data_IF_184279774206
#
_entry.id   IF_184279774206
#
_cell.length_a   1.000
_cell.length_b   1.000
_cell.length_c   1.000
_cell.angle_alpha   90.00
_cell.angle_beta   90.00
_cell.angle_gamma   90.00
#
_symmetry.space_group_name_H-M   'P 1'
#
loop_
_entity.id
_entity.type
_entity.pdbx_description
1 polymer ?
#
# COMPACT_ATOMS: atom_id res chain seq x y z
N UNK A 1 1.27 3.70 -16.43
CA UNK A 1 3.00 1.91 -15.96
C UNK A 1 4.02 2.05 -15.02
N UNK A 2 4.74 3.04 -15.29
CA UNK A 2 5.84 2.75 -14.38
C UNK A 2 5.48 3.17 -13.09
N UNK A 3 4.92 3.81 -12.79
CA UNK A 3 4.68 4.43 -11.23
C UNK A 3 3.78 3.73 -10.70
N UNK A 4 3.40 2.38 -11.06
CA UNK A 4 3.03 1.09 -10.36
C UNK A 4 3.57 0.23 -10.28
N UNK A 5 4.59 0.17 -11.02
CA UNK A 5 5.49 -1.07 -10.66
C UNK A 5 6.56 -0.67 -9.45
N UNK A 6 6.76 0.76 -9.60
CA UNK A 6 7.72 1.49 -8.47
C UNK A 6 6.94 1.50 -7.09
N UNK A 7 5.93 1.49 -6.96
CA UNK A 7 4.70 1.41 -5.62
C UNK A 7 4.86 -0.17 -5.50
N UNK A 8 4.70 -1.28 -6.14
CA UNK A 8 4.75 -2.40 -5.68
C UNK A 8 6.22 -2.91 -5.73
N UNK A 9 7.09 -2.37 -6.51
CA UNK A 9 8.71 -2.70 -5.62
C UNK A 9 8.86 -1.99 -4.09
N UNK A 10 8.20 -1.32 -3.92
CA UNK A 10 8.77 -0.39 -2.53
C UNK A 10 7.65 -0.98 -1.29
N UNK A 11 6.34 -1.50 -1.95
CA UNK A 11 5.66 -2.38 -1.23
C UNK A 11 5.99 -3.87 -0.72
N UNK A 12 6.58 -4.44 -2.05
CA UNK A 12 7.69 -5.35 -1.95
C UNK A 12 8.79 -5.54 -0.75
N UNK A 13 9.39 -4.43 -1.19
CA UNK A 13 10.47 -4.32 -0.54
C UNK A 13 10.14 -3.93 1.22
N UNK A 14 9.27 -3.63 1.57
CA UNK A 14 8.80 -3.44 2.93
C UNK A 14 8.24 -4.43 3.14
N UNK A 15 7.63 -5.18 2.82
CA UNK A 15 7.29 -7.05 2.88
C UNK A 15 8.58 -7.94 3.26
N UNK A 16 9.48 -7.03 2.37
CA UNK A 16 10.38 -8.14 2.53
C UNK A 16 11.41 -7.72 3.96
N UNK A 17 11.38 -6.28 4.19
CA UNK A 17 11.55 -5.99 5.46
C UNK A 17 11.02 -6.47 6.30
N UNK A 18 9.73 -6.31 6.50
CA UNK A 18 8.59 -7.39 7.37
C UNK A 18 9.35 -8.61 8.07
N UNK A 19 9.79 -9.64 6.99
CA UNK A 19 9.97 -10.42 7.18
C UNK A 19 11.54 -10.71 7.31
N UNK A 20 12.24 -9.96 6.99
CA UNK A 20 13.41 -10.16 8.06
C UNK A 20 13.49 -9.73 9.51
N UNK A 21 12.63 -8.54 9.59
CA UNK A 21 12.20 -8.20 11.19
C UNK A 21 11.33 -9.48 12.22
N UNK A 22 11.10 -10.76 11.57
CA UNK A 22 9.66 -11.37 11.94
C UNK A 22 8.79 -10.94 11.99
N UNK A 23 8.17 -9.38 11.63
CA UNK A 23 6.80 -8.94 11.36
C UNK A 23 5.60 -9.56 11.06
N UNK A 24 6.13 -10.38 10.07
CA UNK A 24 5.19 -10.34 8.44
C UNK A 24 5.72 -11.98 8.15
N UNK A 25 4.87 -12.84 7.73
CA UNK A 25 5.63 -14.58 6.87
C UNK A 25 5.68 -14.32 5.60
N UNK A 26 6.10 -15.37 4.61
CA UNK A 26 5.92 -15.25 3.45
C UNK A 26 4.84 -15.31 2.99
N UNK A 27 3.97 -15.53 3.69
CA UNK A 27 2.32 -16.15 2.83
C UNK A 27 1.62 -14.79 2.40
N UNK A 28 2.31 -13.57 2.75
CA UNK A 28 1.67 -12.34 2.87
C UNK A 28 2.44 -11.64 1.73
N UNK A 29 3.33 -12.07 1.32
CA UNK A 29 3.90 -11.59 -0.16
C UNK A 29 2.66 -12.00 -1.34
N UNK A 30 1.93 -12.81 -0.84
CA UNK A 30 0.23 -13.13 -1.49
C UNK A 30 -0.15 -11.76 -1.98
N UNK A 31 -0.46 -10.99 -0.98
CA UNK A 31 -0.91 -9.62 -1.08
C UNK A 31 -0.54 -8.82 -2.29
N UNK A 32 1.01 -8.83 -2.65
CA UNK A 32 1.62 -8.33 -3.91
C UNK A 32 0.45 -8.19 -4.87
N UNK A 33 0.00 -8.72 -5.74
CA UNK A 33 -1.22 -8.92 -6.57
C UNK A 33 -1.95 -8.21 -6.35
N UNK A 34 -2.84 -8.21 -5.01
CA UNK A 34 -4.11 -7.52 -4.70
C UNK A 34 -3.91 -5.92 -4.44
N UNK A 35 -2.65 -5.94 -4.33
CA UNK A 35 -2.01 -4.47 -4.02
C UNK A 35 -2.14 -3.80 -5.23
N UNK A 36 -1.42 -4.15 -6.29
CA UNK A 36 -1.23 -3.50 -7.79
C UNK A 36 -3.04 -3.86 -8.42
N UNK A 37 -3.85 -4.95 -8.16
CA UNK A 37 -5.22 -4.61 -8.32
C UNK A 37 -5.60 -3.27 -7.66
N UNK A 38 -5.50 -2.80 -6.43
CA UNK A 38 -6.06 -1.73 -5.80
C UNK A 38 -4.94 -0.33 -6.33
N UNK A 39 -4.62 -0.67 -7.01
CA UNK A 39 -3.44 0.85 -7.38
C UNK A 39 -4.86 1.13 -8.68
N UNK A 40 -5.49 0.42 -9.39
CA UNK A 40 -6.32 0.47 -10.54
C UNK A 40 -7.43 1.54 -10.31
N UNK A 41 -8.51 1.30 -9.17
CA UNK A 41 -9.28 2.43 -8.58
C UNK A 41 -8.49 3.67 -8.37
N UNK A 42 -8.04 3.69 -7.16
CA UNK A 42 -6.70 4.59 -6.66
C UNK A 42 -6.46 5.42 -7.51
N UNK A 43 -6.06 5.06 -9.03
CA UNK A 43 -5.70 6.02 -10.41
C UNK A 43 -7.06 6.75 -10.55
N UNK A 44 -8.06 6.61 -10.39
CA UNK A 44 -8.91 7.45 -10.66
C UNK A 44 -9.42 8.46 -10.12
N UNK A 45 -9.25 7.92 -8.61
CA UNK A 45 -9.33 8.98 -7.48
C UNK A 45 -7.87 9.96 -7.31
N UNK A 46 -6.99 9.60 -7.46
CA UNK A 46 -5.75 10.94 -8.16
C UNK A 46 -5.55 11.01 -9.42
N UNK A 47 -6.79 11.26 -10.23
CA UNK A 47 -6.61 11.76 -11.44
C UNK A 47 -6.67 13.25 -11.89
N UNK A 48 -7.11 13.88 -11.15
CA UNK A 48 -6.79 15.06 -10.98
C UNK A 48 -5.42 15.47 -10.26
N UNK A 49 -4.77 16.23 -10.97
CA UNK A 49 -3.24 16.87 -10.49
C UNK A 49 -3.72 18.03 -9.69
N UNK A 50 -3.94 17.67 -7.95
CA UNK A 50 -3.60 18.60 -7.07
C UNK A 50 -2.37 19.03 -6.43
N UNK A 51 -1.43 19.95 -6.73
CA UNK A 51 -0.29 19.95 -6.12
C UNK A 51 -0.47 20.47 -4.71
N UNK A 52 -1.85 19.85 -3.91
CA UNK A 52 -2.34 19.63 -2.52
C UNK A 52 -1.15 18.79 -1.75
N UNK A 53 -0.48 19.11 -0.78
CA UNK A 53 -0.07 18.71 0.12
C UNK A 53 -0.60 17.35 1.17
N UNK A 54 -0.48 16.12 1.84
CA UNK A 54 -0.97 15.57 2.14
C UNK A 54 -2.21 15.55 2.79
N UNK A 55 -3.03 14.48 2.24
CA UNK A 55 -4.39 14.66 2.48
C UNK A 55 -5.05 13.90 3.73
N UNK A 56 -5.92 14.07 4.56
CA UNK A 56 -6.26 13.13 5.72
C UNK A 56 -6.63 11.71 4.76
N UNK A 57 -7.82 12.15 3.81
CA UNK A 57 -8.44 11.18 2.68
C UNK A 57 -7.12 9.97 2.56
N UNK A 58 -5.62 10.14 2.41
CA UNK A 58 -4.37 9.31 1.82
C UNK A 58 -4.34 8.55 3.30
N UNK A 59 -4.89 8.79 4.47
CA UNK A 59 -4.88 7.97 5.62
C UNK A 59 -5.92 6.86 5.72
N UNK A 60 -7.01 7.58 5.49
CA UNK A 60 -8.40 6.70 5.33
C UNK A 60 -8.13 5.90 4.39
N UNK A 61 -7.49 6.26 3.22
CA UNK A 61 -7.55 5.29 2.14
C UNK A 61 -6.50 3.83 2.10
N UNK A 62 -5.62 4.29 2.87
CA UNK A 62 -4.50 2.99 3.34
C UNK A 62 -5.44 2.15 4.51
N UNK A 63 -6.00 2.44 5.66
CA UNK A 63 -6.38 1.98 6.58
C UNK A 63 -7.88 1.17 6.01
N UNK A 64 -8.62 1.51 4.89
CA UNK A 64 -9.50 0.43 4.49
C UNK A 64 -8.71 -0.37 3.57
N UNK A 65 -7.57 -0.23 3.18
CA UNK A 65 -6.86 -1.30 2.19
C UNK A 65 -6.04 -2.03 2.72
N UNK A 66 -5.97 -1.59 4.10
CA UNK A 66 -5.37 -2.49 5.42
C UNK A 66 -6.37 -3.13 5.87
N UNK A 67 -7.34 -2.69 5.99
CA UNK A 67 -8.64 -3.95 6.55
C UNK A 67 -8.94 -4.74 5.70
N UNK A 68 -8.91 -4.53 4.30
CA UNK A 68 -9.37 -5.55 3.16
C UNK A 68 -8.27 -6.45 3.42
N UNK A 69 -6.56 -6.04 3.52
CA UNK A 69 -5.43 -7.10 3.57
C UNK A 69 -5.69 -7.93 4.49
N UNK A 70 -6.22 -7.33 5.99
CA UNK A 70 -6.16 -8.19 7.00
C UNK A 70 -7.33 -9.53 6.36
N UNK A 71 -8.68 -9.37 5.83
CA UNK A 71 -9.45 -10.24 5.92
C UNK A 71 -8.68 -11.06 5.23
N UNK A 72 -8.35 -10.90 4.14
CA UNK A 72 -7.48 -11.85 3.14
C UNK A 72 -6.32 -12.54 3.96
N UNK A 73 -5.79 -11.70 5.09
CA UNK A 73 -4.61 -12.53 5.63
C UNK A 73 -5.49 -14.07 6.65
N UNK A 74 -6.70 -13.38 6.95
CA UNK A 74 -7.48 -14.22 7.85
C UNK A 74 -8.20 -15.42 7.13
N UNK A 75 -8.27 -15.14 6.41
CA UNK A 75 -8.66 -16.35 5.01
C UNK A 75 -7.87 -17.24 4.85
N UNK A 76 -6.26 -16.93 5.16
CA UNK A 76 -5.36 -17.47 4.53
C UNK A 76 -4.77 -18.25 6.11
N UNK A 77 -5.16 -17.91 7.11
CA UNK A 77 -5.00 -18.44 8.51
C UNK A 77 -3.51 -17.71 9.26
N UNK A 78 -3.78 -16.47 9.20
CA UNK A 78 -2.35 -15.83 9.30
C UNK A 78 -2.98 -15.33 10.86
N UNK A 79 -1.60 -15.84 11.65
CA UNK A 79 -1.60 -14.97 13.14
C UNK A 79 -2.07 -13.59 12.91
N UNK A 80 -2.96 -13.25 12.96
CA UNK A 80 -3.10 -11.59 13.31
C UNK A 80 -2.19 -11.01 14.27
N UNK A 81 -1.60 -10.19 14.28
CA UNK A 81 -1.26 -9.42 15.85
C UNK A 81 -1.01 -7.75 15.82
N UNK A 82 -1.53 -7.33 16.73
CA UNK A 82 -1.24 -5.53 17.05
C UNK A 82 0.27 -4.98 15.98
N UNK A 83 1.04 -5.29 15.83
CA UNK A 83 2.09 -5.37 15.28
C UNK A 83 1.97 -5.78 13.85
N UNK A 84 1.61 -6.48 13.51
CA UNK A 84 1.40 -7.14 12.47
C UNK A 84 0.86 -6.12 11.08
N UNK A 85 -0.43 -5.60 12.32
CA UNK A 85 -1.59 -4.52 11.60
C UNK A 85 -0.66 -3.01 10.97
N UNK A 86 0.03 -2.81 12.83
CA UNK A 86 0.56 -1.32 11.82
C UNK A 86 1.58 -1.62 11.02
N UNK A 87 2.26 -2.42 11.10
CA UNK A 87 3.13 -2.72 9.84
C UNK A 87 2.75 -2.96 8.28
N UNK A 88 1.82 -3.51 8.31
CA UNK A 88 0.72 -3.46 6.92
C UNK A 88 0.22 -1.96 6.44
N UNK A 89 -0.39 -1.79 7.82
CA UNK A 89 -0.65 -0.31 7.45
C UNK A 89 0.45 0.97 6.73
N UNK A 90 1.24 1.16 7.09
CA UNK A 90 2.55 1.52 7.13
C UNK A 90 3.05 1.17 5.72
N UNK A 91 3.24 -0.16 5.34
CA UNK A 91 3.85 -0.34 4.41
C UNK A 91 2.66 0.05 3.21
N UNK A 92 1.58 -0.17 2.96
CA UNK A 92 0.55 0.15 2.56
C UNK A 92 0.50 1.76 2.12
N UNK A 93 0.81 2.77 3.10
CA UNK A 93 0.73 4.03 3.62
C UNK A 93 2.03 4.87 2.51
N UNK A 94 3.11 3.72 2.79
CA UNK A 94 4.51 4.64 2.08
C UNK A 94 4.09 4.20 0.74
N UNK A 95 3.82 2.92 -0.05
CA UNK A 95 3.30 2.53 -1.16
C UNK A 95 2.33 3.50 -1.85
N UNK A 96 1.15 3.65 -1.46
CA UNK A 96 0.36 4.90 -1.74
C UNK A 96 0.49 5.86 -1.62
N UNK A 97 1.31 6.74 -0.64
CA UNK A 97 2.15 8.09 -0.73
C UNK A 97 3.12 8.36 -1.90
N UNK A 98 3.79 7.13 -2.30
CA UNK A 98 4.83 7.28 -3.15
C UNK A 98 3.88 7.43 -4.75
N UNK A 99 3.16 6.82 -4.72
CA UNK A 99 2.28 6.58 -5.74
C UNK A 99 1.14 7.99 -6.40
N UNK A 100 0.66 7.90 -4.75
CA UNK A 100 -0.27 9.74 -5.06
C UNK A 100 0.83 10.93 -5.44
N UNK A 101 1.83 11.15 -5.22
CA UNK A 101 3.25 11.80 -4.99
C UNK A 101 3.81 11.69 -6.57
N UNK A 102 3.69 10.23 -6.95
CA UNK A 102 4.04 10.39 -8.77
C UNK A 102 2.86 11.05 -9.44
N UNK A 103 1.94 10.84 -9.17
CA UNK A 103 0.88 11.36 -9.65
C UNK A 103 0.27 12.66 -9.83
N UNK A 104 0.37 13.23 -8.35
CA UNK A 104 0.03 14.65 -7.82
C UNK A 104 1.67 15.69 -8.54
N UNK A 105 2.52 15.53 -8.72
CA UNK A 105 4.00 15.83 -9.06
C UNK A 105 4.24 16.10 -10.45
N UNK A 106 3.54 15.22 -11.38
CA UNK A 106 3.58 15.10 -12.81
C UNK A 106 3.35 16.37 -13.43
N UNK A 107 2.36 17.20 -12.90
CA UNK A 107 2.20 18.94 -13.50
C UNK A 107 2.88 19.85 -13.63
N UNK A 108 4.30 19.75 -12.78
CA UNK A 108 5.54 20.29 -13.02
C UNK A 108 6.49 20.02 -13.82
N UNK A 109 6.57 18.76 -14.48
CA UNK A 109 7.21 18.67 -15.90
C UNK A 109 6.20 19.01 -17.42
#
# INVERSE_FOLDING_TARGET
MLTVLISCLIFSCFLLLGNVLMFVTSVVYGLIPFFALSLLPLSHIYRKANCKPLEWKDYGIALILTLFFLVLLYFWQVSLSYALFWYIYLSVFVAIELYAGSRRFKSLQ
#
